data_IF_578099325380
#
_entry.id   IF_578099325380
#
_cell.length_a   1.000
_cell.length_b   1.000
_cell.length_c   1.000
_cell.angle_alpha   90.00
_cell.angle_beta   90.00
_cell.angle_gamma   90.00
#
_symmetry.space_group_name_H-M   'P 1'
#
loop_
_entity.id
_entity.type
_entity.pdbx_description
1 polymer ?
#
# COMPACT_ATOMS: atom_id res chain seq x y z
N UNK A 1 14.50 -4.12 -23.59
CA UNK A 1 13.37 -4.18 -22.48
C UNK A 1 13.79 -4.36 -21.23
N UNK A 2 13.85 -3.34 -20.03
CA UNK A 2 14.29 -2.90 -18.88
C UNK A 2 13.58 -4.13 -17.96
N UNK A 3 14.66 -4.89 -17.47
CA UNK A 3 14.31 -5.66 -15.84
C UNK A 3 14.81 -4.82 -15.10
N UNK A 4 13.19 -4.48 -14.65
CA UNK A 4 13.49 -3.93 -13.79
C UNK A 4 14.14 -4.33 -12.48
N UNK A 5 14.77 -4.26 -11.36
CA UNK A 5 15.46 -4.97 -10.22
C UNK A 5 14.25 -4.99 -8.98
N UNK A 6 13.76 -5.25 -9.36
CA UNK A 6 12.56 -5.06 -8.05
C UNK A 6 13.43 -6.43 -6.87
N UNK A 7 14.49 -6.19 -6.66
CA UNK A 7 14.97 -7.26 -5.77
C UNK A 7 14.71 -6.53 -4.38
N UNK A 8 14.67 -7.62 -3.43
CA UNK A 8 14.39 -6.63 -1.79
C UNK A 8 15.44 -7.91 -1.45
N UNK A 9 16.08 -7.28 0.02
CA UNK A 9 16.98 -7.98 0.97
C UNK A 9 15.71 -7.95 1.77
N UNK A 10 16.30 -9.42 2.31
CA UNK A 10 15.55 -9.38 3.63
C UNK A 10 16.27 -9.28 4.83
N UNK A 11 15.66 -8.39 5.54
CA UNK A 11 16.56 -8.27 7.06
C UNK A 11 16.77 -8.79 8.22
N UNK A 12 16.19 -10.23 7.71
CA UNK A 12 16.01 -11.59 8.55
C UNK A 12 16.49 -12.07 8.38
N UNK A 13 16.58 -12.74 7.49
CA UNK A 13 17.51 -14.40 6.92
C UNK A 13 18.30 -13.44 5.73
N UNK A 14 18.89 -12.43 5.31
CA UNK A 14 19.49 -11.92 4.37
C UNK A 14 19.55 -12.73 2.53
N UNK A 15 18.42 -13.10 2.69
CA UNK A 15 18.05 -13.67 1.12
C UNK A 15 17.48 -12.97 0.59
N UNK A 16 17.97 -12.51 -0.88
CA UNK A 16 17.61 -11.58 -1.94
C UNK A 16 16.12 -12.45 -2.42
N UNK A 17 15.56 -11.81 -2.74
CA UNK A 17 13.93 -12.02 -3.99
C UNK A 17 13.23 -10.87 -4.21
N UNK A 18 12.72 -11.04 -5.35
CA UNK A 18 12.15 -10.41 -6.52
C UNK A 18 10.51 -10.18 -6.11
N UNK A 19 10.34 -8.54 -6.59
CA UNK A 19 9.06 -8.47 -5.73
C UNK A 19 7.94 -8.84 -7.00
N UNK A 20 6.95 -10.11 -7.25
CA UNK A 20 5.97 -10.17 -8.08
C UNK A 20 4.64 -10.46 -7.68
N UNK A 21 3.86 -10.43 -8.62
CA UNK A 21 2.51 -10.79 -7.97
C UNK A 21 2.39 -11.69 -6.96
N UNK A 22 3.23 -12.67 -7.13
CA UNK A 22 3.21 -14.24 -6.54
C UNK A 22 4.05 -13.93 -4.97
N UNK A 23 4.61 -12.66 -4.45
CA UNK A 23 5.18 -12.39 -3.53
C UNK A 23 4.02 -11.41 -2.42
N UNK A 24 3.67 -10.62 -3.38
CA UNK A 24 2.44 -9.34 -2.63
C UNK A 24 0.71 -10.09 -2.67
N UNK A 25 0.64 -10.05 -1.17
CA UNK A 25 -0.47 -10.65 -0.66
C UNK A 25 -1.20 -9.46 -0.14
N UNK A 26 -2.76 -9.48 -0.65
CA UNK A 26 -3.80 -8.75 0.01
C UNK A 26 -4.93 -9.25 0.96
N UNK A 27 -4.92 -9.30 2.07
CA UNK A 27 -6.13 -9.63 3.47
C UNK A 27 -6.46 -8.70 4.13
N UNK A 28 -7.44 -9.06 3.94
CA UNK A 28 -8.59 -8.34 5.08
C UNK A 28 -8.44 -8.40 5.97
N UNK A 29 -7.88 -7.91 7.13
CA UNK A 29 -8.11 -7.71 8.52
C UNK A 29 -8.05 -7.07 8.98
N UNK A 30 -8.79 -7.35 10.86
CA UNK A 30 -9.03 -6.48 11.90
C UNK A 30 -7.92 -5.63 12.56
N UNK A 31 -7.88 -4.54 12.56
CA UNK A 31 -6.81 -3.52 13.40
C UNK A 31 -7.29 -3.48 15.33
N UNK A 32 -6.65 -3.75 15.86
CA UNK A 32 -7.14 -3.80 17.37
C UNK A 32 -5.66 -2.80 18.03
N UNK A 33 -6.15 -1.62 18.74
CA UNK A 33 -5.77 -0.91 19.82
C UNK A 33 -5.33 -1.50 20.38
N UNK A 34 -4.35 -1.41 20.85
CA UNK A 34 -3.97 -2.39 22.51
C UNK A 34 -4.85 -1.42 23.93
N UNK A 35 -4.92 -0.29 23.55
CA UNK A 35 -5.28 0.59 24.96
C UNK A 35 -6.91 0.93 24.84
N UNK A 36 -7.81 0.63 23.72
CA UNK A 36 -8.71 0.76 23.62
C UNK A 36 -9.65 -0.29 22.79
N UNK A 37 -11.15 -0.15 22.41
CA UNK A 37 -11.72 -1.57 22.33
C UNK A 37 -11.89 -0.60 20.74
N UNK A 38 -11.42 -0.18 20.27
CA UNK A 38 -11.81 0.45 18.99
C UNK A 38 -11.02 -1.11 18.13
N UNK A 39 -11.73 -1.16 16.74
CA UNK A 39 -11.21 -1.93 16.04
C UNK A 39 -11.44 -1.79 14.65
N UNK A 40 -10.83 -1.78 13.92
CA UNK A 40 -11.26 -1.41 12.41
C UNK A 40 -10.58 -2.07 11.08
N UNK A 41 -11.42 -2.61 10.49
CA UNK A 41 -11.49 -3.69 9.08
C UNK A 41 -10.22 -2.94 8.12
N UNK A 42 -9.50 -3.08 7.52
CA UNK A 42 -8.69 -2.90 7.00
C UNK A 42 -7.85 -4.17 5.89
N UNK A 43 -7.53 -3.68 4.37
CA UNK A 43 -6.61 -3.97 3.93
C UNK A 43 -5.49 -4.19 3.85
N UNK A 44 -4.82 -4.88 4.24
CA UNK A 44 -3.39 -5.02 4.23
C UNK A 44 -2.23 -5.69 3.04
N UNK A 45 -1.51 -5.27 2.54
CA UNK A 45 -1.31 -5.85 1.34
C UNK A 45 0.22 -5.94 2.23
N UNK A 46 1.04 -6.84 1.81
CA UNK A 46 1.98 -7.16 2.17
C UNK A 46 3.43 -8.17 1.40
N UNK A 47 4.63 -7.73 1.34
CA UNK A 47 5.20 -8.54 1.02
C UNK A 47 6.25 -9.90 1.81
N UNK A 48 6.13 -11.06 1.31
CA UNK A 48 6.95 -12.04 2.21
C UNK A 48 8.00 -12.75 1.60
N UNK A 49 8.41 -12.52 2.70
CA UNK A 49 9.88 -13.38 2.15
C UNK A 49 9.80 -14.75 1.76
N UNK A 50 10.06 -15.37 0.66
CA UNK A 50 10.25 -16.79 0.87
C UNK A 50 11.20 -18.03 1.08
N UNK A 51 11.92 -17.37 1.84
CA UNK A 51 12.79 -18.13 2.44
C UNK A 51 12.48 -17.89 3.91
N UNK A 52 12.30 -16.75 4.80
CA UNK A 52 11.99 -16.88 6.53
C UNK A 52 10.54 -16.55 6.36
N UNK A 53 9.44 -16.13 5.77
CA UNK A 53 8.15 -15.80 5.91
C UNK A 53 8.08 -14.32 6.56
N UNK A 54 9.26 -13.95 6.60
CA UNK A 54 8.77 -12.63 7.17
C UNK A 54 8.22 -11.29 6.21
N UNK A 55 6.91 -11.22 6.74
CA UNK A 55 6.05 -9.91 6.49
C UNK A 55 6.35 -8.84 6.21
N UNK A 56 6.52 -8.13 5.33
CA UNK A 56 6.68 -6.49 5.38
C UNK A 56 5.37 -5.75 4.76
N UNK A 57 4.81 -5.08 5.84
CA UNK A 57 3.52 -4.40 5.58
C UNK A 57 4.10 -3.08 4.37
N UNK A 58 3.12 -3.52 3.19
CA UNK A 58 3.31 -2.18 2.04
C UNK A 58 2.51 -0.94 1.62
N UNK A 59 1.38 -1.57 1.93
CA UNK A 59 -0.11 -0.70 2.25
C UNK A 59 -1.23 -0.93 3.07
N UNK A 60 -1.98 -0.29 3.78
CA UNK A 60 -2.45 -0.18 4.36
C UNK A 60 -4.04 0.74 4.30
N UNK A 61 -4.86 0.11 3.64
CA UNK A 61 -6.32 0.59 3.41
C UNK A 61 -7.19 0.29 4.25
N UNK A 62 -8.09 1.43 4.07
CA UNK A 62 -9.12 1.44 4.53
C UNK A 62 -10.36 1.41 3.61
N UNK A 63 -12.07 1.79 3.65
CA UNK A 63 -13.23 1.74 2.93
C UNK A 63 -12.13 2.93 1.90
N UNK A 64 -12.21 3.69 2.72
CA UNK A 64 -12.33 5.41 2.43
C UNK A 64 -10.97 5.46 1.24
N UNK A 65 -9.50 5.13 1.82
CA UNK A 65 -8.84 5.11 0.73
C UNK A 65 -8.58 3.94 -0.42
N UNK A 66 -9.47 2.69 -0.49
CA UNK A 66 -9.32 2.08 -1.37
C UNK A 66 -10.31 2.74 -2.38
N UNK A 67 -11.43 3.71 -1.98
CA UNK A 67 -12.12 4.65 -2.77
C UNK A 67 -10.94 5.31 -3.62
N UNK A 68 -10.87 6.06 -2.40
CA UNK A 68 -9.59 7.05 -3.31
C UNK A 68 -8.76 6.40 -4.46
N UNK A 69 -8.21 5.24 -3.93
CA UNK A 69 -7.44 4.47 -4.83
C UNK A 69 -8.06 4.25 -6.36
N UNK A 70 -8.97 3.44 -6.14
CA UNK A 70 -9.43 3.50 -7.16
C UNK A 70 -10.17 4.48 -8.14
N UNK A 71 -10.33 5.80 -7.63
CA UNK A 71 -10.89 6.89 -8.26
C UNK A 71 -9.38 7.32 -9.15
N UNK A 72 -8.13 7.24 -8.09
CA UNK A 72 -6.99 7.90 -9.29
C UNK A 72 -6.60 6.98 -10.15
N UNK A 73 -6.66 5.65 -9.52
CA UNK A 73 -6.49 4.88 -10.85
C UNK A 73 -7.49 4.92 -12.33
N UNK A 74 -8.47 5.65 -12.05
CA UNK A 74 -9.97 5.63 -13.08
C UNK A 74 -8.86 7.02 -14.05
N UNK A 75 -8.81 8.34 -13.55
CA UNK A 75 -8.25 9.54 -13.73
C UNK A 75 -6.44 9.23 -14.52
N UNK A 76 -5.95 8.54 -13.87
CA UNK A 76 -4.64 7.88 -14.57
C UNK A 76 -4.81 7.24 -15.91
N UNK A 77 -5.93 6.25 -16.11
CA UNK A 77 -6.25 5.80 -17.14
C UNK A 77 -6.17 7.11 -18.02
N UNK A 78 -7.58 8.06 -17.52
CA UNK A 78 -8.05 8.47 -18.73
C UNK A 78 -6.59 9.67 -18.82
N UNK A 79 -6.18 10.07 -18.16
CA UNK A 79 -4.83 10.69 -17.91
C UNK A 79 -3.76 9.61 -19.38
N UNK A 80 -3.35 8.48 -19.56
CA UNK A 80 -2.75 7.71 -20.15
C UNK A 80 -3.36 7.52 -21.38
N UNK A 81 -4.57 7.68 -21.71
CA UNK A 81 -4.89 7.41 -23.31
C UNK A 81 -4.86 8.89 -24.15
N UNK A 82 -4.44 9.88 -23.27
CA UNK A 82 -4.23 11.00 -23.74
C UNK A 82 -2.81 11.15 -24.12
N UNK A 83 -2.11 10.88 -23.30
CA UNK A 83 -0.39 10.26 -23.88
C UNK A 83 0.06 9.63 -25.04
N UNK A 84 -1.13 8.27 -24.87
CA UNK A 84 -1.06 7.30 -25.56
C UNK A 84 -1.10 8.02 -27.55
N UNK A 85 -2.00 9.47 -27.44
CA UNK A 85 -2.50 9.51 -28.25
C UNK A 85 -1.61 10.71 -28.80
N UNK A 86 -0.50 11.25 -28.02
CA UNK A 86 0.10 12.55 -28.09
C UNK A 86 -0.25 13.86 -27.82
N UNK A 87 -1.74 13.69 -27.57
CA UNK A 87 -2.56 14.83 -27.26
C UNK A 87 -2.29 15.61 -25.96
N UNK A 88 -2.19 16.50 -25.83
CA UNK A 88 -2.01 17.26 -24.43
C UNK A 88 -2.81 16.76 -23.81
N UNK A 89 -2.87 16.94 -22.19
CA UNK A 89 -4.01 15.87 -20.99
C UNK A 89 -4.03 17.57 -20.46
N UNK A 90 -5.73 17.52 -20.49
CA UNK A 90 -6.41 18.83 -20.12
C UNK A 90 -5.90 19.11 -18.44
N UNK A 91 -6.04 20.30 -18.13
CA UNK A 91 -5.54 20.60 -17.09
C UNK A 91 -6.72 20.32 -15.48
N UNK A 92 -7.48 20.14 -16.28
CA UNK A 92 -8.95 20.13 -15.15
C UNK A 92 -8.14 18.25 -14.65
N UNK A 93 -7.69 17.22 -15.22
CA UNK A 93 -7.47 16.34 -15.07
C UNK A 93 -6.25 16.19 -14.61
N UNK A 94 -5.12 16.82 -14.72
CA UNK A 94 -4.04 16.94 -14.24
C UNK A 94 -3.79 17.46 -12.78
N UNK A 95 -4.67 18.04 -12.07
CA UNK A 95 -4.96 18.60 -11.08
C UNK A 95 -5.87 18.03 -10.32
N UNK A 96 -6.74 17.46 -10.83
CA UNK A 96 -7.91 15.90 -10.54
C UNK A 96 -7.00 15.19 -9.92
N UNK A 97 -6.12 14.49 -10.60
CA UNK A 97 -5.10 13.91 -10.56
C UNK A 97 -4.12 13.93 -9.44
N UNK A 98 -3.59 14.93 -9.31
CA UNK A 98 -2.65 15.18 -8.24
C UNK A 98 -3.68 15.29 -7.12
N UNK A 99 -4.67 15.98 -7.18
CA UNK A 99 -5.48 16.41 -5.85
C UNK A 99 -5.90 15.06 -5.21
N UNK A 100 -6.21 14.10 -5.74
CA UNK A 100 -6.40 12.33 -5.40
C UNK A 100 -4.94 11.78 -5.02
N UNK A 101 -4.04 12.10 -5.83
CA UNK A 101 -2.87 11.71 -5.25
C UNK A 101 -2.63 11.92 -3.69
N UNK A 102 -2.44 12.77 -3.40
CA UNK A 102 -2.48 14.14 -1.95
C UNK A 102 -3.21 13.51 -0.92
N UNK A 103 -5.18 13.63 -1.30
CA UNK A 103 -5.53 13.32 -0.49
C UNK A 103 -5.45 11.57 -0.09
N UNK A 104 -4.82 10.58 -0.77
CA UNK A 104 -4.86 9.51 -0.40
C UNK A 104 -3.43 9.07 -0.07
N UNK A 105 -2.69 9.98 -0.03
CA UNK A 105 -1.29 9.89 0.69
C UNK A 105 -1.74 10.30 2.01
N UNK A 106 -2.21 11.29 2.33
CA UNK A 106 -2.62 11.74 3.49
C UNK A 106 -3.42 11.08 4.43
N UNK A 107 -4.14 10.27 3.61
CA UNK A 107 -5.28 9.52 4.20
C UNK A 107 -4.42 8.27 4.95
N UNK A 108 -3.46 7.92 3.96
CA UNK A 108 -2.99 6.30 4.50
C UNK A 108 -2.16 6.94 5.27
N UNK A 109 -1.64 8.04 5.14
CA UNK A 109 -0.80 8.25 6.47
C UNK A 109 -0.95 8.60 7.51
N UNK A 110 -2.19 9.56 7.76
CA UNK A 110 -2.82 8.79 8.87
C UNK A 110 -3.37 7.57 9.57
N UNK A 111 -4.01 6.93 8.63
CA UNK A 111 -4.06 5.68 8.96
C UNK A 111 -2.81 4.87 9.83
N UNK A 112 -2.27 5.05 8.75
CA UNK A 112 -0.62 4.06 9.30
C UNK A 112 -0.42 4.48 10.68
N UNK A 113 -0.26 6.12 10.46
CA UNK A 113 0.20 6.60 12.31
C UNK A 113 -0.58 6.50 13.34
N UNK A 114 -1.86 6.33 13.02
CA UNK A 114 -2.68 6.08 14.02
C UNK A 114 -3.11 4.50 14.77
N UNK A 115 -2.89 3.89 14.09
CA UNK A 115 -2.52 2.11 13.85
C UNK A 115 -1.37 1.75 14.12
N UNK A 116 -0.12 2.42 13.55
CA UNK A 116 1.34 1.90 14.05
C UNK A 116 1.39 0.96 15.91
N UNK A 117 1.95 0.09 15.25
CA UNK A 117 2.43 -0.69 16.85
C UNK A 117 0.98 -1.38 17.34
N UNK A 118 -0.13 -1.38 16.62
CA UNK A 118 -1.52 -2.29 17.02
C UNK A 118 -0.69 -3.33 16.39
N UNK A 119 -1.97 -4.12 16.69
CA UNK A 119 -2.19 -5.68 16.31
C UNK A 119 -3.32 -5.82 15.47
N UNK A 120 -3.04 -6.58 14.12
CA UNK A 120 -3.45 -7.33 13.86
C UNK A 120 -4.25 -8.97 13.82
N UNK A 121 -4.91 -9.22 13.76
CA UNK A 121 -5.53 -10.63 13.43
C UNK A 121 -6.07 -11.63 12.28
N UNK A 122 -4.63 -12.25 12.22
CA UNK A 122 -4.43 -13.94 11.33
C UNK A 122 -4.53 -14.90 11.55
N UNK A 123 -4.97 -15.76 10.66
CA UNK A 123 -5.67 -16.96 10.80
C UNK A 123 -4.75 -18.16 11.77
N UNK A 124 -3.52 -17.33 11.88
CA UNK A 124 -2.56 -17.84 13.20
C UNK A 124 -2.66 -17.38 14.33
N UNK A 125 -3.10 -15.91 14.81
CA UNK A 125 -3.08 -15.54 15.77
C UNK A 125 -3.03 -13.81 15.48
N UNK A 126 -2.77 -12.82 16.87
CA UNK A 126 -2.50 -11.42 16.54
C UNK A 126 -1.19 -11.36 16.19
N UNK A 127 -0.89 -10.70 15.03
CA UNK A 127 0.43 -10.18 14.56
C UNK A 127 1.12 -8.38 14.76
N UNK A 128 1.67 -8.09 15.24
CA UNK A 128 2.24 -6.66 15.69
C UNK A 128 2.13 -6.02 14.46
N UNK A 129 1.53 -5.25 14.07
CA UNK A 129 1.63 -4.27 13.15
C UNK A 129 2.60 -3.11 12.59
N UNK A 130 3.90 -3.64 12.56
CA UNK A 130 4.84 -2.52 11.63
C UNK A 130 4.74 -2.09 9.98
N UNK A 131 4.10 -0.91 10.38
CA UNK A 131 4.57 0.04 9.53
C UNK A 131 5.24 0.86 8.82
N UNK A 132 6.31 0.88 8.25
CA UNK A 132 7.47 1.83 7.83
C UNK A 132 6.95 2.68 6.53
N UNK A 133 6.92 3.70 6.41
CA UNK A 133 6.44 4.81 5.83
C UNK A 133 7.73 5.13 4.99
N UNK A 134 7.74 4.76 3.68
CA UNK A 134 9.37 5.24 2.98
C UNK A 134 9.13 6.50 2.67
N UNK A 135 9.69 7.80 3.02
CA UNK A 135 9.84 8.97 2.61
C UNK A 135 10.75 8.83 1.84
N UNK A 136 10.67 9.05 0.76
CA UNK A 136 11.28 9.59 -0.51
C UNK A 136 11.71 10.86 -0.13
N UNK A 137 12.52 11.23 0.83
CA UNK A 137 13.30 12.89 0.62
C UNK A 137 13.19 13.33 -0.53
#
# INVERSE_FOLDING_TARGET
MKTTNNKIFCDICGANFSVTKDTLTENEVTLVKEDSTKQKPVTLTWLECPHCGKRYICLMDDKETLELAKDLRAAMAKRLKFLKKNRPVPERLEQKTKNLQRKLNFKRQHLADEYNGSFYQTEDGKEQLEYKIHHRG
#
